data_IF_476277203153
#
_entry.id   IF_476277203153
#
_cell.length_a   1.000
_cell.length_b   1.000
_cell.length_c   1.000
_cell.angle_alpha   90.00
_cell.angle_beta   90.00
_cell.angle_gamma   90.00
#
_symmetry.space_group_name_H-M   'P 1'
#
loop_
_entity.id
_entity.type
_entity.pdbx_description
1 polymer ?
#
# COMPACT_ATOMS: atom_id res chain seq x y z
N UNK A 1 15.88 24.05 26.33
CA UNK A 1 14.76 23.61 25.54
C UNK A 1 13.62 23.59 26.41
N UNK A 2 12.59 24.59 25.95
CA UNK A 2 11.29 24.41 26.78
C UNK A 2 10.32 23.25 26.30
N UNK A 3 10.51 22.12 27.58
CA UNK A 3 9.61 21.34 27.30
C UNK A 3 7.89 21.55 27.06
N UNK A 4 7.55 21.48 26.00
CA UNK A 4 5.85 22.33 26.05
C UNK A 4 5.05 21.14 26.66
N UNK A 5 4.33 21.75 27.65
CA UNK A 5 3.51 20.82 28.25
C UNK A 5 2.53 20.17 27.54
N UNK A 6 1.83 19.25 28.42
CA UNK A 6 0.95 18.28 27.27
C UNK A 6 -0.56 19.25 26.86
N UNK A 7 -0.51 20.01 27.76
CA UNK A 7 -2.09 20.84 26.94
C UNK A 7 -1.40 22.21 25.95
N UNK A 8 -0.10 22.49 26.21
CA UNK A 8 0.49 23.06 24.60
C UNK A 8 0.80 22.39 23.70
N UNK A 9 0.96 20.93 23.36
CA UNK A 9 0.94 19.72 22.44
C UNK A 9 -0.81 19.81 21.87
N UNK A 10 -1.33 19.92 22.92
CA UNK A 10 -3.15 19.59 22.01
C UNK A 10 -3.21 20.78 21.42
N UNK A 11 -3.20 21.82 22.14
CA UNK A 11 -4.09 23.26 21.40
C UNK A 11 -3.02 23.80 20.23
N UNK A 12 -1.44 22.89 19.80
CA UNK A 12 -0.57 23.11 18.78
C UNK A 12 -1.39 22.25 17.57
N UNK A 13 -1.67 21.04 18.11
CA UNK A 13 -2.56 19.76 17.46
C UNK A 13 -3.96 20.13 16.83
N UNK A 14 -4.80 20.63 17.33
CA UNK A 14 -5.50 21.64 17.29
C UNK A 14 -5.71 22.72 16.15
N UNK A 15 -4.61 23.85 16.27
CA UNK A 15 -4.31 24.47 15.44
C UNK A 15 -3.94 24.08 14.11
N UNK A 16 -2.87 23.36 13.82
CA UNK A 16 -2.75 22.44 12.72
C UNK A 16 -3.65 22.05 11.60
N UNK A 17 -4.60 21.12 12.30
CA UNK A 17 -5.83 21.03 12.09
C UNK A 17 -6.89 22.17 11.64
N UNK A 18 -6.61 22.81 12.37
CA UNK A 18 -7.85 24.27 11.95
C UNK A 18 -7.56 24.95 10.69
N UNK A 19 -6.13 25.19 10.33
CA UNK A 19 -5.20 25.44 9.17
C UNK A 19 -5.63 24.48 8.43
N UNK A 20 -5.39 23.07 8.06
CA UNK A 20 -5.66 22.39 7.37
C UNK A 20 -7.15 22.23 7.28
N UNK A 21 -7.87 22.50 7.48
CA UNK A 21 -9.54 23.05 7.35
C UNK A 21 -9.89 24.52 6.91
N UNK A 22 -9.35 25.27 7.67
CA UNK A 22 -9.66 27.01 6.99
C UNK A 22 -9.97 26.68 5.32
N UNK A 23 -11.46 27.03 5.06
CA UNK A 23 -11.95 27.61 4.10
C UNK A 23 -12.50 28.75 4.02
N UNK A 24 -12.54 29.47 2.97
CA UNK A 24 -12.70 30.46 2.96
C UNK A 24 -13.82 31.33 3.99
N UNK A 25 -14.71 30.48 3.99
CA UNK A 25 -16.01 31.57 5.09
C UNK A 25 -16.16 30.76 5.91
N UNK A 26 -15.87 29.39 6.63
CA UNK A 26 -16.30 28.87 7.52
C UNK A 26 -15.05 28.56 8.58
N UNK A 27 -14.92 29.62 9.76
CA UNK A 27 -14.01 29.43 10.96
C UNK A 27 -14.40 28.90 11.74
N UNK A 28 -15.47 29.17 12.62
CA UNK A 28 -16.45 28.45 13.83
C UNK A 28 -16.45 26.96 13.72
N UNK A 29 -17.04 26.43 12.47
CA UNK A 29 -17.29 25.09 12.66
C UNK A 29 -16.09 24.64 11.97
N UNK A 30 -14.93 24.90 11.24
CA UNK A 30 -13.63 24.19 10.89
C UNK A 30 -12.79 24.04 12.67
N UNK A 31 -13.13 25.17 13.42
CA UNK A 31 -12.17 25.02 14.75
C UNK A 31 -12.87 23.93 15.39
N UNK A 32 -14.17 24.00 15.39
CA UNK A 32 -15.04 22.56 16.13
C UNK A 32 -14.87 21.03 15.75
N UNK A 33 -14.46 20.98 14.46
CA UNK A 33 -14.43 19.92 14.02
C UNK A 33 -13.08 19.71 13.88
N UNK A 34 -11.82 20.63 14.37
CA UNK A 34 -10.63 20.14 14.53
C UNK A 34 -10.15 19.89 15.69
N UNK A 35 -11.09 20.75 17.02
CA UNK A 35 -11.19 20.17 18.08
C UNK A 35 -11.78 18.69 18.41
N UNK A 36 -12.65 18.26 17.90
CA UNK A 36 -13.27 16.70 18.04
C UNK A 36 -12.11 15.85 17.27
N UNK A 37 -11.54 16.35 16.13
CA UNK A 37 -10.99 15.43 15.40
C UNK A 37 -9.18 14.98 16.75
N UNK A 38 -9.18 16.42 17.01
CA UNK A 38 -8.01 15.57 18.11
C UNK A 38 -8.59 14.79 19.24
N UNK A 39 -9.96 15.46 19.62
CA UNK A 39 -9.52 14.52 21.27
C UNK A 39 -9.90 13.34 20.76
N UNK A 40 -10.55 12.76 19.74
CA UNK A 40 -10.73 11.25 19.43
C UNK A 40 -9.79 10.70 19.26
N UNK A 41 -8.06 11.49 18.78
CA UNK A 41 -7.62 10.52 18.33
C UNK A 41 -6.36 10.63 19.61
N UNK A 42 -6.40 11.90 20.75
CA UNK A 42 -6.14 11.26 21.74
C UNK A 42 -6.23 10.74 23.16
N UNK A 43 -7.66 10.48 22.51
CA UNK A 43 -8.88 9.18 23.31
C UNK A 43 -8.41 7.68 23.04
N UNK A 44 -8.22 7.80 21.71
CA UNK A 44 -7.91 6.48 21.05
C UNK A 44 -6.46 6.16 21.00
N UNK A 45 -5.82 6.99 21.91
CA UNK A 45 -3.73 6.51 21.98
C UNK A 45 -3.21 6.73 23.14
N UNK A 46 -4.62 6.19 24.65
CA UNK A 46 -4.46 5.98 25.81
C UNK A 46 -4.31 7.16 26.31
N UNK A 47 -4.87 8.94 26.04
CA UNK A 47 -4.47 10.12 26.20
C UNK A 47 -3.10 10.55 26.77
N UNK A 48 -2.24 9.68 25.58
CA UNK A 48 -1.00 10.56 26.04
C UNK A 48 0.04 11.11 24.90
N UNK A 49 0.19 12.08 24.75
CA UNK A 49 0.38 13.40 24.05
C UNK A 49 1.66 13.06 23.07
N UNK A 50 2.70 11.89 24.48
CA UNK A 50 3.98 11.39 23.71
C UNK A 50 3.82 10.00 22.94
N UNK A 51 2.93 9.46 23.17
CA UNK A 51 2.91 7.98 22.28
C UNK A 51 3.31 8.70 20.65
N UNK A 52 3.67 8.10 20.22
CA UNK A 52 4.28 8.60 18.98
C UNK A 52 3.36 8.49 17.63
N UNK A 53 2.04 7.47 18.37
CA UNK A 53 0.86 6.90 17.57
C UNK A 53 0.17 8.36 17.36
N UNK A 54 -0.01 9.12 18.67
CA UNK A 54 -0.69 10.39 18.36
C UNK A 54 -0.41 11.47 17.55
N UNK A 55 1.06 11.81 17.83
CA UNK A 55 1.54 12.49 16.83
C UNK A 55 1.60 12.35 15.23
N UNK A 56 1.81 11.14 15.08
CA UNK A 56 2.21 10.53 13.68
C UNK A 56 0.70 10.35 12.89
N UNK A 57 -0.48 10.57 13.66
CA UNK A 57 -2.23 10.36 13.16
C UNK A 57 -2.29 11.79 13.18
N UNK A 58 -2.07 12.86 13.89
CA UNK A 58 -2.50 14.31 13.54
C UNK A 58 -1.73 14.71 12.20
N UNK A 59 -0.07 14.51 11.84
CA UNK A 59 0.19 14.75 10.66
C UNK A 59 -0.08 13.94 9.61
N UNK A 60 -0.71 13.08 9.79
CA UNK A 60 -1.55 12.33 8.79
C UNK A 60 -2.54 12.91 8.32
N UNK A 61 -3.30 13.17 9.20
CA UNK A 61 -4.91 13.84 8.88
C UNK A 61 -4.54 15.14 8.44
N UNK A 62 -3.39 16.17 8.93
CA UNK A 62 -3.20 17.53 8.32
C UNK A 62 -2.78 17.27 6.80
N UNK A 63 -1.73 16.52 6.67
CA UNK A 63 -2.10 16.29 5.28
C UNK A 63 -2.47 15.78 4.48
N UNK A 64 -3.78 15.02 4.85
CA UNK A 64 -4.59 14.39 4.05
C UNK A 64 -5.78 15.54 3.76
N UNK A 65 -6.31 16.44 4.59
CA UNK A 65 -6.95 17.68 4.48
C UNK A 65 -6.35 18.55 3.33
N UNK A 66 -5.15 18.72 3.73
CA UNK A 66 -4.25 19.90 2.81
C UNK A 66 -3.31 19.21 1.89
N UNK A 67 -4.19 17.80 0.66
CA UNK A 67 -3.93 17.00 -0.54
C UNK A 67 -4.62 17.95 -1.19
N UNK A 68 -3.89 18.82 -2.47
CA UNK A 68 -4.75 19.43 -3.55
C UNK A 68 -5.09 17.90 -4.27
N UNK A 69 -4.92 17.06 -4.48
CA UNK A 69 -5.03 16.10 -5.69
C UNK A 69 -7.05 15.76 -5.19
N UNK A 70 -7.20 15.63 -3.39
CA UNK A 70 -8.31 15.12 -3.13
C UNK A 70 -8.70 16.02 -2.60
N UNK A 71 -9.66 17.34 -3.31
CA UNK A 71 -10.42 18.56 -2.62
C UNK A 71 -11.35 18.50 -1.76
N UNK A 72 -12.02 17.10 -2.00
CA UNK A 72 -13.45 16.76 -2.07
C UNK A 72 -13.32 16.08 -0.69
N UNK A 73 -12.31 15.39 -0.23
CA UNK A 73 -12.08 14.75 1.12
C UNK A 73 -12.40 16.00 2.26
N UNK A 74 -11.63 17.33 2.44
CA UNK A 74 -11.84 18.31 2.93
C UNK A 74 -13.10 18.80 2.63
N UNK A 75 -13.94 18.50 1.36
CA UNK A 75 -15.56 19.11 1.43
C UNK A 75 -16.45 18.43 2.26
N UNK A 76 -16.35 17.29 2.02
CA UNK A 76 -17.02 16.14 2.87
C UNK A 76 -16.84 16.14 4.49
N UNK A 77 -15.70 16.28 4.52
CA UNK A 77 -15.68 16.57 6.39
C UNK A 77 -16.29 17.97 6.71
N UNK A 78 -16.27 19.44 5.88
CA UNK A 78 -16.96 20.31 6.82
C UNK A 78 -18.21 20.62 5.98
N UNK A 79 -18.93 19.87 5.23
CA UNK A 79 -20.32 19.42 4.97
C UNK A 79 -20.71 18.08 6.20
N UNK A 80 -19.84 17.66 6.61
CA UNK A 80 -20.37 16.34 7.51
C UNK A 80 -21.02 15.35 6.80
N UNK A 81 -20.41 15.01 5.41
CA UNK A 81 -20.93 13.63 4.97
C UNK A 81 -19.87 12.52 5.69
N UNK A 82 -18.83 12.77 6.37
CA UNK A 82 -17.69 12.32 6.74
C UNK A 82 -17.16 13.02 8.37
N UNK A 83 -18.18 12.35 9.41
CA UNK A 83 -17.86 13.11 10.75
C UNK A 83 -16.39 12.85 10.78
N UNK A 84 -16.58 13.56 11.88
CA UNK A 84 -14.99 14.06 12.87
C UNK A 84 -14.40 12.55 13.18
N UNK A 85 -15.66 11.93 13.87
CA UNK A 85 -15.09 10.54 14.28
C UNK A 85 -14.48 9.64 13.35
N UNK A 86 -15.53 9.47 12.26
CA UNK A 86 -14.57 8.81 11.29
C UNK A 86 -14.00 8.92 10.67
N UNK A 87 -13.17 10.08 10.15
CA UNK A 87 -12.28 10.44 10.00
C UNK A 87 -11.07 10.34 10.86
N UNK A 88 -11.18 10.73 12.07
CA UNK A 88 -10.14 10.56 13.08
C UNK A 88 -9.75 8.97 13.15
N UNK A 89 -10.62 8.05 13.00
CA UNK A 89 -10.36 7.14 12.84
C UNK A 89 -10.02 6.52 11.42
N UNK A 90 -10.37 6.65 10.49
CA UNK A 90 -10.16 6.05 9.07
C UNK A 90 -8.92 6.06 8.48
N UNK A 91 -8.46 4.99 7.99
CA UNK A 91 -6.89 4.11 7.24
C UNK A 91 -6.65 5.85 6.37
N UNK A 92 -5.01 5.26 6.19
CA UNK A 92 -4.55 6.46 5.25
C UNK A 92 -4.71 5.96 3.48
N UNK A 93 -5.16 4.53 3.53
CA UNK A 93 -5.85 4.12 2.45
C UNK A 93 -7.32 4.87 2.46
N UNK A 94 -8.40 4.65 3.39
CA UNK A 94 -9.29 5.16 3.29
C UNK A 94 -9.85 6.71 2.69
N UNK A 95 -8.60 7.31 3.26
CA UNK A 95 -8.54 8.95 3.09
C UNK A 95 -8.23 9.30 1.53
N UNK A 96 -7.37 8.16 0.97
CA UNK A 96 -6.82 8.85 -0.22
C UNK A 96 -8.11 8.41 -1.59
N UNK A 97 -8.13 9.31 -2.29
CA UNK A 97 -8.51 9.93 -3.47
C UNK A 97 -9.42 8.58 -4.18
N UNK A 98 -10.64 8.41 -4.29
CA UNK A 98 -11.18 7.63 -5.53
C UNK A 98 -10.28 7.19 -6.10
N UNK A 99 -9.61 8.24 -6.84
CA UNK A 99 -8.59 7.59 -8.66
C UNK A 99 -7.27 6.63 -7.60
N UNK A 100 -7.22 6.73 -6.64
CA UNK A 100 -5.92 6.16 -6.70
C UNK A 100 -6.27 5.25 -5.43
N UNK A 101 -7.42 5.05 -4.68
CA UNK A 101 -8.22 3.53 -4.15
C UNK A 101 -8.13 2.85 -5.24
N UNK A 102 -9.22 3.55 -6.21
CA UNK A 102 -9.06 2.53 -7.42
C UNK A 102 -8.22 2.00 -8.24
N UNK A 103 -7.22 2.83 -8.38
CA UNK A 103 -5.77 2.22 -8.89
C UNK A 103 -5.10 1.17 -8.12
N UNK A 104 -4.85 1.69 -6.60
CA UNK A 104 -4.23 0.49 -5.73
C UNK A 104 -5.36 -0.91 -5.64
N UNK A 105 -6.35 -0.85 -5.93
CA UNK A 105 -7.57 -1.95 -5.81
C UNK A 105 -6.96 -3.27 -7.68
N UNK A 106 -6.72 -2.10 -8.46
CA UNK A 106 -6.46 -2.99 -9.65
C UNK A 106 -4.95 -3.61 -9.75
N UNK A 107 -4.28 -2.88 -9.10
CA UNK A 107 -2.99 -3.55 -8.90
C UNK A 107 -2.70 -4.56 -8.03
N UNK A 108 -3.70 -4.36 -6.90
CA UNK A 108 -3.54 -5.50 -6.28
C UNK A 108 -4.36 -6.88 -6.72
N UNK A 109 -5.46 -6.42 -7.11
CA UNK A 109 -6.31 -7.93 -7.82
C UNK A 109 -5.45 -8.42 -9.37
N UNK A 110 -4.65 -7.47 -10.27
CA UNK A 110 -3.85 -8.14 -10.95
C UNK A 110 -2.32 -8.47 -10.58
N UNK A 111 -1.44 -8.59 -9.15
CA UNK A 111 -0.41 -8.94 -8.79
C UNK A 111 -1.36 -10.16 -8.05
N UNK A 112 -2.88 -10.33 -7.78
CA UNK A 112 -3.13 -11.59 -6.96
C UNK A 112 -3.20 -12.92 -8.51
N UNK A 113 -4.11 -12.19 -9.68
CA UNK A 113 -4.17 -12.85 -10.61
C UNK A 113 -2.63 -13.39 -11.15
N UNK A 114 -2.24 -12.96 -11.15
CA UNK A 114 -0.36 -13.00 -12.03
C UNK A 114 -0.23 -13.99 -10.75
N UNK A 115 -0.46 -14.33 -9.86
CA UNK A 115 0.48 -15.55 -8.60
C UNK A 115 -0.50 -15.99 -8.77
N UNK A 116 -1.61 -16.37 -9.48
CA UNK A 116 -2.70 -17.55 -9.07
C UNK A 116 -2.56 -18.15 -11.02
N UNK A 117 -1.75 -17.15 -11.75
CA UNK A 117 -2.35 -17.74 -12.74
C UNK A 117 -1.10 -19.12 -13.58
N UNK A 118 -2.01 -20.13 -13.69
CA UNK A 118 -1.07 -21.46 -13.93
C UNK A 118 -0.34 -21.43 -15.50
N UNK A 119 -0.65 -19.77 -15.61
CA UNK A 119 0.29 -19.77 -17.42
C UNK A 119 2.41 -19.64 -17.05
N UNK A 120 2.48 -20.59 -17.06
CA UNK A 120 4.34 -20.41 -16.66
C UNK A 120 4.74 -19.04 -17.80
N UNK A 121 3.92 -18.32 -18.45
CA UNK A 121 4.87 -17.24 -19.16
C UNK A 121 4.14 -15.74 -17.83
N UNK A 122 3.23 -15.90 -17.17
CA UNK A 122 3.45 -15.08 -16.09
C UNK A 122 4.51 -14.71 -14.30
N UNK A 123 5.22 -16.18 -15.00
CA UNK A 123 6.26 -16.21 -13.80
C UNK A 123 7.50 -16.06 -15.01
N UNK A 124 7.51 -15.80 -15.85
CA UNK A 124 8.46 -15.45 -16.77
C UNK A 124 9.44 -16.37 -16.99
N UNK A 125 8.81 -17.81 -17.56
CA UNK A 125 8.97 -18.94 -18.05
C UNK A 125 8.41 -19.01 -19.65
N UNK A 126 9.19 -19.28 -20.30
CA UNK A 126 9.20 -19.21 -21.81
C UNK A 126 8.67 -20.29 -21.83
N UNK A 127 7.55 -20.34 -22.82
CA UNK A 127 6.61 -21.78 -23.57
C UNK A 127 7.99 -22.08 -24.63
N UNK A 128 7.74 -23.41 -24.80
CA UNK A 128 8.82 -24.16 -25.89
C UNK A 128 8.18 -25.51 -26.61
N UNK A 129 8.29 -25.49 -27.47
CA UNK A 129 7.69 -27.03 -28.25
C UNK A 129 8.99 -27.73 -28.67
N UNK A 130 10.07 -27.39 -28.60
CA UNK A 130 11.15 -27.85 -28.80
C UNK A 130 11.64 -29.26 -28.24
N UNK A 131 11.29 -29.06 -27.19
CA UNK A 131 11.72 -30.36 -26.09
C UNK A 131 10.58 -30.92 -25.12
N UNK A 132 10.27 -32.10 -25.96
CA UNK A 132 9.29 -33.38 -25.54
C UNK A 132 9.57 -33.68 -24.07
N UNK A 133 8.41 -33.98 -23.48
CA UNK A 133 8.48 -33.86 -21.69
C UNK A 133 9.25 -35.77 -21.80
N UNK A 134 10.37 -36.49 -20.98
CA UNK A 134 10.68 -38.01 -20.85
C UNK A 134 9.61 -38.40 -20.18
N UNK A 135 8.79 -38.31 -19.35
CA UNK A 135 7.83 -39.08 -18.62
C UNK A 135 6.61 -39.00 -19.70
N UNK A 136 5.72 -38.22 -20.14
CA UNK A 136 4.80 -38.26 -20.87
C UNK A 136 4.28 -37.85 -22.20
N UNK A 137 6.07 -37.53 -22.50
CA UNK A 137 6.27 -37.36 -23.99
C UNK A 137 5.32 -36.31 -24.61
N UNK A 138 4.42 -35.52 -24.08
CA UNK A 138 3.90 -33.90 -24.55
C UNK A 138 5.09 -32.81 -24.60
N UNK A 139 4.87 -32.28 -25.89
CA UNK A 139 5.54 -30.93 -26.15
C UNK A 139 5.00 -29.43 -25.43
N UNK A 140 4.34 -29.61 -23.92
CA UNK A 140 4.14 -28.27 -23.73
C UNK A 140 4.66 -28.25 -22.63
N UNK A 141 5.88 -27.90 -22.48
CA UNK A 141 7.12 -27.61 -21.90
C UNK A 141 7.23 -26.09 -21.69
N UNK A 142 7.64 -25.41 -20.72
CA UNK A 142 8.39 -23.70 -20.46
C UNK A 142 10.02 -24.21 -19.80
N UNK A 143 10.66 -23.26 -20.31
CA UNK A 143 11.99 -23.31 -19.97
C UNK A 143 12.42 -22.02 -19.18
N UNK A 144 13.25 -22.05 -18.48
CA UNK A 144 14.53 -20.70 -18.10
C UNK A 144 16.44 -21.17 -17.97
N UNK A 145 16.57 -20.20 -18.29
CA UNK A 145 17.91 -20.48 -18.24
C UNK A 145 18.59 -20.03 -17.16
N UNK A 146 19.16 -20.69 -16.25
CA UNK A 146 19.80 -20.70 -14.99
C UNK A 146 21.37 -21.17 -14.93
N UNK A 147 22.00 -20.79 -14.12
CA UNK A 147 23.71 -20.92 -14.22
C UNK A 147 24.02 -22.05 -13.42
N UNK A 148 24.42 -23.20 -13.73
CA UNK A 148 25.24 -24.28 -12.65
C UNK A 148 26.46 -24.29 -12.89
N UNK A 149 27.39 -24.88 -12.20
CA UNK A 149 28.67 -24.64 -11.75
C UNK A 149 28.49 -26.88 -12.04
N UNK A 150 29.34 -26.81 -12.94
CA UNK A 150 29.85 -28.30 -13.07
C UNK A 150 31.16 -28.57 -12.48
N UNK A 151 31.08 -29.97 -12.20
CA UNK A 151 32.38 -30.68 -11.08
C UNK A 151 33.32 -30.18 -11.42
N UNK A 152 33.81 -30.03 -10.91
CA UNK A 152 35.87 -30.10 -11.22
C UNK A 152 36.33 -28.79 -11.95
N UNK A 153 34.52 -27.86 -12.35
CA UNK A 153 35.10 -26.45 -13.31
C UNK A 153 34.45 -24.86 -12.30
N UNK A 154 35.22 -24.29 -12.47
CA UNK A 154 35.45 -22.72 -11.77
C UNK A 154 34.10 -21.81 -12.63
N UNK A 155 33.65 -22.37 -13.60
CA UNK A 155 32.94 -21.35 -14.16
C UNK A 155 31.61 -21.91 -14.15
N UNK A 156 30.57 -20.76 -14.26
CA UNK A 156 29.17 -20.69 -14.82
C UNK A 156 28.96 -21.50 -15.87
N UNK A 157 28.37 -22.06 -16.24
CA UNK A 157 27.67 -22.71 -17.64
C UNK A 157 26.30 -22.45 -17.90
N UNK A 158 25.77 -22.08 -18.51
CA UNK A 158 24.21 -21.62 -18.88
C UNK A 158 23.37 -22.82 -19.29
N UNK A 159 22.63 -23.16 -18.46
CA UNK A 159 21.51 -24.19 -18.59
C UNK A 159 20.29 -24.42 -18.76
N UNK A 160 19.55 -24.71 -19.56
CA UNK A 160 18.62 -24.70 -19.71
C UNK A 160 17.47 -25.36 -18.90
N UNK A 161 16.62 -24.68 -17.84
CA UNK A 161 15.68 -25.96 -16.97
C UNK A 161 14.54 -25.37 -17.77
N UNK A 162 14.00 -26.92 -17.57
CA UNK A 162 12.35 -27.33 -18.12
C UNK A 162 11.54 -27.95 -16.97
N UNK A 163 10.29 -27.43 -17.30
CA UNK A 163 9.00 -27.93 -16.35
C UNK A 163 7.90 -28.41 -17.54
N UNK A 164 7.48 -29.58 -17.57
CA UNK A 164 6.20 -30.08 -18.74
C UNK A 164 5.12 -29.22 -17.31
N UNK A 165 4.62 -28.09 -18.95
CA UNK A 165 3.03 -28.17 -17.96
C UNK A 165 1.99 -29.26 -17.77
N UNK A 166 2.21 -30.29 -18.62
CA UNK A 166 1.26 -31.44 -18.37
C UNK A 166 1.41 -32.16 -17.19
N UNK A 167 2.22 -32.66 -17.01
CA UNK A 167 2.43 -34.02 -15.83
C UNK A 167 3.53 -32.74 -14.74
N UNK A 168 3.89 -32.11 -14.36
CA UNK A 168 5.12 -31.37 -13.76
C UNK A 168 6.02 -32.01 -13.62
N UNK A 169 6.91 -32.44 -14.44
CA UNK A 169 7.99 -32.93 -14.24
C UNK A 169 9.01 -31.70 -15.05
N UNK A 170 10.26 -31.85 -14.28
CA UNK A 170 11.11 -30.63 -14.16
C UNK A 170 12.79 -31.40 -14.32
N UNK A 171 13.49 -31.24 -15.61
CA UNK A 171 14.08 -31.60 -15.80
C UNK A 171 15.65 -30.47 -16.50
N UNK A 172 16.83 -30.58 -16.46
CA UNK A 172 17.55 -29.87 -17.43
C UNK A 172 18.20 -30.71 -18.50
N UNK A 173 18.52 -29.84 -19.48
CA UNK A 173 19.28 -29.74 -21.14
C UNK A 173 20.59 -29.28 -20.47
N UNK A 174 21.68 -29.92 -20.60
CA UNK A 174 23.00 -29.44 -20.70
C UNK A 174 23.65 -29.60 -21.93
#
# INVERSE_FOLDING_TARGET
PKCDSPSDIRQKSVQLLFEAIKFEKIDHKARLIAEKIEEIIFMDNNQDVNNKNYKAKIRSRVMNLRDKNNPDLLKNVIIGRITAEKFARMSVEEMASDRMKNLRKSIEEESIQERQSKDPSSVGLAKSDAFPCPECNERDACYRLCEDRMDGEYDLVSVTSLFCNKCGHSWKNY
#
